data_IF_066227265877
#
_entry.id   IF_066227265877
#
_cell.length_a   1.000
_cell.length_b   1.000
_cell.length_c   1.000
_cell.angle_alpha   90.00
_cell.angle_beta   90.00
_cell.angle_gamma   90.00
#
_symmetry.space_group_name_H-M   'P 1'
#
loop_
_entity.id
_entity.type
_entity.pdbx_description
1 polymer ?
2 polymer ?
3 non-polymer ?
4 non-polymer ?
5 non-polymer ?
6 non-polymer ?
7 water ?
#
loop_
_entity_poly.entity_id
_entity_poly.type
_entity_poly.pdbx_seq_one_letter_code
_entity_poly.pdbx_strand_id
1 'polyribonucleotide' 'CGUUGACCCAGGAAACUGGGCGGAAGUAAGGUCCAUUGCACUCCGGGCCUGAAGCAACGCG' ?
#
# COMPACT_ATOMS: atom_id res chain seq x y z
N UNK C 3 15.83 -32.84 -16.74
CA UNK C 3 16.52 -31.70 -16.13
C UNK C 3 17.21 -30.84 -17.19
N UNK C 4 16.80 -29.58 -17.30
CA UNK C 4 17.34 -28.72 -18.36
C UNK C 4 18.80 -28.35 -18.12
N UNK C 5 19.63 -28.77 -19.08
CA UNK C 5 21.08 -28.69 -18.99
C UNK C 5 21.71 -28.08 -20.22
N UNK C 6 20.86 -27.59 -21.13
CA UNK C 6 21.34 -26.90 -22.33
C UNK C 6 21.26 -25.42 -22.05
N UNK C 7 22.44 -24.77 -21.90
CA UNK C 7 22.67 -23.38 -21.50
C UNK C 7 21.72 -22.35 -22.10
N UNK C 8 21.34 -21.39 -21.26
CA UNK C 8 20.37 -20.39 -21.65
C UNK C 8 20.59 -19.11 -20.85
N UNK C 9 20.10 -17.99 -21.37
CA UNK C 9 20.28 -16.69 -20.72
C UNK C 9 19.46 -16.62 -19.44
N UNK C 10 18.43 -17.46 -19.38
CA UNK C 10 17.48 -17.45 -18.31
C UNK C 10 17.58 -18.73 -17.51
N UNK C 11 17.70 -18.59 -16.19
CA UNK C 11 17.65 -19.75 -15.33
C UNK C 11 16.24 -19.97 -14.78
N UNK C 12 15.87 -21.24 -14.69
CA UNK C 12 14.60 -21.60 -14.11
C UNK C 12 14.86 -22.05 -12.67
N UNK C 13 14.12 -21.47 -11.72
CA UNK C 13 14.24 -21.86 -10.31
C UNK C 13 12.91 -22.39 -9.77
N UNK C 14 12.90 -23.62 -9.32
CA UNK C 14 11.73 -24.08 -8.58
C UNK C 14 12.10 -24.55 -7.17
N UNK C 15 11.11 -25.08 -6.46
CA UNK C 15 11.23 -25.36 -5.04
C UNK C 15 11.49 -24.12 -4.19
N UNK C 16 10.85 -23.01 -4.53
CA UNK C 16 10.95 -21.81 -3.70
C UNK C 16 9.87 -21.88 -2.63
N UNK C 17 10.17 -21.32 -1.45
CA UNK C 17 9.17 -21.20 -0.39
C UNK C 17 7.99 -20.36 -0.89
N UNK C 18 6.84 -21.01 -1.00
CA UNK C 18 5.65 -20.38 -1.58
C UNK C 18 4.99 -19.41 -0.62
N UNK C 19 5.52 -19.28 0.60
CA UNK C 19 4.99 -18.30 1.55
C UNK C 19 5.64 -16.90 1.45
N UNK C 20 6.74 -16.79 0.72
CA UNK C 20 7.34 -15.47 0.46
C UNK C 20 6.42 -14.59 -0.39
N UNK C 21 6.21 -13.35 0.04
CA UNK C 21 5.47 -12.37 -0.75
C UNK C 21 6.12 -12.17 -2.11
N UNK C 22 5.29 -11.85 -3.10
CA UNK C 22 5.73 -11.67 -4.48
C UNK C 22 6.88 -10.66 -4.64
N UNK C 23 6.64 -9.43 -4.18
CA UNK C 23 7.65 -8.39 -4.19
C UNK C 23 8.93 -8.81 -3.46
N UNK C 24 8.75 -9.36 -2.26
CA UNK C 24 9.89 -9.83 -1.49
C UNK C 24 10.70 -10.92 -2.22
N UNK C 25 10.01 -11.83 -2.90
CA UNK C 25 10.71 -12.84 -3.68
C UNK C 25 11.56 -12.20 -4.80
N UNK C 26 10.97 -11.31 -5.59
CA UNK C 26 11.71 -10.54 -6.58
C UNK C 26 12.99 -9.92 -6.03
N UNK C 27 12.86 -9.17 -4.94
CA UNK C 27 13.99 -8.43 -4.41
C UNK C 27 15.08 -9.33 -3.84
N UNK C 28 14.65 -10.38 -3.15
CA UNK C 28 15.58 -11.31 -2.54
C UNK C 28 16.33 -12.06 -3.62
N UNK C 29 15.62 -12.43 -4.67
CA UNK C 29 16.21 -13.08 -5.83
C UNK C 29 17.27 -12.19 -6.48
N UNK C 30 16.95 -10.91 -6.58
CA UNK C 30 17.89 -9.92 -7.15
C UNK C 30 19.15 -9.77 -6.30
N UNK C 31 18.97 -9.66 -5.00
CA UNK C 31 20.08 -9.42 -4.07
C UNK C 31 21.02 -10.61 -4.07
N UNK C 32 20.42 -11.78 -4.16
CA UNK C 32 21.14 -13.04 -4.10
C UNK C 32 21.83 -13.39 -5.42
N UNK C 33 21.28 -12.95 -6.55
CA UNK C 33 21.82 -13.32 -7.85
C UNK C 33 22.62 -12.24 -8.61
N UNK C 34 22.38 -10.97 -8.33
CA UNK C 34 22.96 -9.91 -9.17
C UNK C 34 24.49 -9.92 -9.25
N UNK C 35 25.14 -10.53 -8.28
CA UNK C 35 26.59 -10.50 -8.26
C UNK C 35 27.18 -11.30 -9.40
N UNK C 36 26.37 -12.16 -10.02
CA UNK C 36 26.84 -13.00 -11.11
C UNK C 36 26.86 -12.28 -12.47
N UNK C 37 26.16 -11.15 -12.55
CA UNK C 37 26.12 -10.40 -13.78
C UNK C 37 24.87 -9.54 -13.91
N UNK C 38 24.83 -8.70 -14.93
CA UNK C 38 23.66 -7.88 -15.18
C UNK C 38 22.42 -8.74 -15.38
N UNK C 39 21.37 -8.43 -14.64
CA UNK C 39 20.11 -9.15 -14.77
C UNK C 39 19.10 -8.28 -15.50
N UNK C 40 18.54 -8.81 -16.57
CA UNK C 40 17.58 -8.05 -17.38
C UNK C 40 16.20 -8.01 -16.74
N UNK C 41 15.71 -9.17 -16.31
CA UNK C 41 14.47 -9.19 -15.53
C UNK C 41 14.38 -10.43 -14.65
N UNK C 42 13.48 -10.37 -13.69
CA UNK C 42 13.19 -11.51 -12.81
C UNK C 42 11.67 -11.69 -12.81
N UNK C 43 11.20 -12.86 -13.23
CA UNK C 43 9.76 -13.05 -13.32
C UNK C 43 9.22 -13.99 -12.27
N UNK C 44 8.27 -13.49 -11.49
CA UNK C 44 7.66 -14.23 -10.41
C UNK C 44 6.15 -14.12 -10.47
N UNK C 45 5.48 -15.27 -10.45
CA UNK C 45 4.03 -15.32 -10.36
C UNK C 45 3.61 -16.24 -9.22
N UNK C 46 2.57 -15.83 -8.49
CA UNK C 46 2.06 -16.63 -7.39
C UNK C 46 0.76 -17.36 -7.74
N UNK C 47 0.54 -17.56 -9.04
CA UNK C 47 -0.60 -18.32 -9.52
C UNK C 47 -0.47 -19.80 -9.16
N UNK C 48 -1.55 -20.56 -9.39
CA UNK C 48 -1.55 -21.98 -9.07
C UNK C 48 -0.48 -22.72 -9.85
N UNK C 49 -0.36 -22.35 -11.11
CA UNK C 49 0.50 -23.04 -12.04
C UNK C 49 1.96 -22.58 -11.87
N UNK C 50 2.16 -21.28 -11.60
CA UNK C 50 3.51 -20.70 -11.51
C UNK C 50 4.15 -20.54 -10.12
N UNK C 51 3.37 -20.86 -9.08
CA UNK C 51 3.82 -20.94 -7.69
C UNK C 51 5.17 -21.64 -7.48
N UNK C 52 5.93 -21.15 -6.51
CA UNK C 52 7.16 -21.82 -6.10
C UNK C 52 8.28 -21.79 -7.13
N UNK C 53 8.13 -20.93 -8.14
CA UNK C 53 9.06 -20.86 -9.25
C UNK C 53 9.43 -19.42 -9.63
N UNK C 54 10.58 -19.26 -10.27
CA UNK C 54 11.03 -17.96 -10.73
C UNK C 54 11.91 -18.06 -11.97
N UNK C 55 11.91 -16.99 -12.75
CA UNK C 55 12.73 -16.90 -13.96
C UNK C 55 13.66 -15.69 -13.87
N UNK C 56 14.96 -15.93 -13.78
CA UNK C 56 15.87 -14.81 -13.69
C UNK C 56 16.73 -14.67 -14.96
N UNK C 57 16.61 -13.52 -15.62
CA UNK C 57 17.20 -13.34 -16.94
C UNK C 57 18.51 -12.57 -16.93
N UNK C 58 19.61 -13.26 -17.23
CA UNK C 58 20.92 -12.65 -17.26
C UNK C 58 21.32 -12.11 -18.62
N UNK C 59 21.92 -10.92 -18.61
CA UNK C 59 22.53 -10.33 -19.81
C UNK C 59 23.48 -11.29 -20.53
N UNK C 60 24.29 -12.02 -19.77
CA UNK C 60 25.26 -12.96 -20.36
C UNK C 60 25.06 -14.39 -19.88
N UNK C 61 25.16 -15.33 -20.80
CA UNK C 61 25.01 -16.76 -20.50
C UNK C 61 26.04 -17.21 -19.48
N UNK C 62 27.26 -16.70 -19.60
CA UNK C 62 28.32 -17.02 -18.64
C UNK C 62 27.87 -16.72 -17.20
N UNK C 63 27.11 -15.63 -17.03
CA UNK C 63 26.57 -15.24 -15.73
C UNK C 63 25.58 -16.30 -15.27
N UNK C 64 24.69 -16.71 -16.18
CA UNK C 64 23.68 -17.69 -15.87
C UNK C 64 24.31 -19.01 -15.41
N UNK C 65 25.25 -19.53 -16.19
CA UNK C 65 25.96 -20.76 -15.89
C UNK C 65 26.60 -20.67 -14.52
N UNK C 66 27.31 -19.56 -14.27
CA UNK C 66 27.97 -19.35 -12.99
C UNK C 66 27.01 -19.28 -11.79
N UNK C 67 25.81 -18.72 -12.00
CA UNK C 67 24.77 -18.64 -10.99
C UNK C 67 24.21 -20.01 -10.69
N UNK C 68 24.11 -20.84 -11.71
CA UNK C 68 23.59 -22.19 -11.57
C UNK C 68 24.53 -23.07 -10.72
N UNK C 69 25.82 -23.07 -11.07
CA UNK C 69 26.82 -23.87 -10.38
C UNK C 69 26.91 -23.48 -8.93
N UNK C 70 26.79 -22.18 -8.71
CA UNK C 70 27.10 -21.61 -7.42
C UNK C 70 25.93 -21.79 -6.46
N UNK C 71 24.73 -21.53 -6.98
CA UNK C 71 23.54 -21.41 -6.14
C UNK C 71 22.70 -22.66 -6.04
N UNK C 72 23.15 -23.75 -6.65
CA UNK C 72 22.41 -25.01 -6.66
C UNK C 72 22.24 -25.52 -5.23
N UNK C 73 20.99 -25.81 -4.85
CA UNK C 73 20.70 -26.40 -3.55
C UNK C 73 20.80 -25.47 -2.36
N UNK C 74 21.10 -24.20 -2.64
CA UNK C 74 21.23 -23.15 -1.60
C UNK C 74 19.97 -23.06 -0.73
N UNK C 75 20.16 -23.05 0.62
CA UNK C 75 19.02 -23.02 1.54
C UNK C 75 18.37 -21.65 1.52
N UNK C 76 17.37 -21.49 0.66
CA UNK C 76 16.69 -20.22 0.45
C UNK C 76 15.32 -20.19 1.14
N UNK C 77 15.24 -19.37 2.18
CA UNK C 77 14.10 -19.36 3.07
C UNK C 77 13.70 -20.81 3.44
N UNK C 78 14.65 -21.57 3.96
CA UNK C 78 14.45 -22.96 4.47
C UNK C 78 14.17 -24.03 3.44
N UNK C 79 14.45 -23.75 2.18
CA UNK C 79 14.21 -24.73 1.14
C UNK C 79 15.36 -24.64 0.17
N UNK C 80 15.99 -25.79 -0.16
CA UNK C 80 17.11 -25.82 -1.12
C UNK C 80 16.64 -25.46 -2.55
N UNK C 81 17.31 -24.48 -3.14
CA UNK C 81 16.99 -24.03 -4.50
C UNK C 81 17.30 -25.10 -5.52
N UNK C 82 16.32 -25.40 -6.37
CA UNK C 82 16.53 -26.27 -7.51
C UNK C 82 16.62 -25.41 -8.77
N UNK C 83 17.78 -25.41 -9.41
CA UNK C 83 18.06 -24.51 -10.53
C UNK C 83 18.35 -25.24 -11.84
N UNK C 84 17.68 -24.81 -12.91
CA UNK C 84 17.96 -25.29 -14.26
C UNK C 84 18.01 -24.11 -15.23
N UNK C 85 18.55 -24.33 -16.43
CA UNK C 85 18.38 -23.35 -17.51
C UNK C 85 16.92 -23.39 -17.96
N UNK C 86 16.41 -22.28 -18.49
CA UNK C 86 15.04 -22.27 -19.01
C UNK C 86 14.97 -23.16 -20.25
N UNK C 87 13.80 -23.73 -20.52
CA UNK C 87 13.66 -24.62 -21.66
C UNK C 87 13.74 -23.90 -23.01
N UNK C 88 13.10 -22.73 -23.13
CA UNK C 88 13.15 -21.92 -24.35
C UNK C 88 13.98 -20.67 -24.14
N UNK C 89 13.51 -19.55 -24.66
CA UNK C 89 14.16 -18.26 -24.43
C UNK C 89 13.12 -17.26 -23.95
N UNK C 90 13.45 -16.55 -22.88
CA UNK C 90 12.60 -15.45 -22.43
C UNK C 90 12.37 -14.50 -23.59
N UNK C 91 11.20 -13.87 -23.60
CA UNK C 91 10.85 -12.89 -24.62
C UNK C 91 11.94 -11.82 -24.75
N UNK C 92 12.50 -11.40 -23.61
CA UNK C 92 13.49 -10.32 -23.58
C UNK C 92 14.75 -10.67 -24.39
N UNK C 93 15.06 -11.96 -24.45
CA UNK C 93 16.27 -12.45 -25.12
C UNK C 93 16.02 -12.67 -26.62
N UNK C 94 14.82 -13.12 -26.95
CA UNK C 94 14.44 -13.32 -28.34
C UNK C 94 14.26 -11.97 -29.04
N UNK C 95 13.65 -11.02 -28.33
CA UNK C 95 13.48 -9.66 -28.86
C UNK C 95 14.84 -9.01 -29.23
N UNK C 96 15.86 -9.24 -28.42
CA UNK C 96 17.19 -8.66 -28.67
C UNK C 96 17.85 -9.16 -29.96
N UNK D 2 -17.43 27.00 -3.80
CA UNK D 2 -18.68 26.23 -3.73
C UNK D 2 -18.68 25.25 -2.58
N UNK D 3 -19.14 25.70 -1.39
CA UNK D 3 -19.25 24.88 -0.17
C UNK D 3 -20.20 23.69 -0.34
N UNK D 4 -19.71 22.47 -0.08
CA UNK D 4 -20.53 21.27 -0.30
C UNK D 4 -21.77 21.25 0.56
N UNK D 5 -22.93 21.35 -0.07
CA UNK D 5 -24.20 21.48 0.65
C UNK D 5 -25.10 20.22 0.66
N UNK D 6 -24.73 19.23 -0.16
CA UNK D 6 -25.45 17.95 -0.20
C UNK D 6 -25.28 17.26 1.14
N UNK D 7 -26.39 16.97 1.83
CA UNK D 7 -26.26 16.35 3.16
C UNK D 7 -25.52 15.01 3.11
N UNK D 8 -24.66 14.79 4.10
CA UNK D 8 -23.87 13.60 4.15
C UNK D 8 -23.72 13.19 5.61
N UNK D 9 -23.36 11.92 5.83
CA UNK D 9 -23.13 11.41 7.19
C UNK D 9 -21.96 12.11 7.85
N UNK D 10 -21.04 12.58 7.03
CA UNK D 10 -19.84 13.19 7.57
C UNK D 10 -19.82 14.68 7.32
N UNK D 11 -19.47 15.43 8.35
CA UNK D 11 -19.21 16.85 8.20
C UNK D 11 -17.72 17.09 8.07
N UNK D 12 -17.40 18.08 7.23
CA UNK D 12 -16.04 18.53 7.01
C UNK D 12 -15.88 19.82 7.76
N UNK D 13 -14.90 19.88 8.64
CA UNK D 13 -14.61 21.12 9.32
C UNK D 13 -13.24 21.57 8.87
N UNK D 14 -13.10 22.86 8.66
CA UNK D 14 -11.78 23.45 8.48
C UNK D 14 -11.73 24.80 9.15
N UNK D 15 -10.64 25.52 8.89
CA UNK D 15 -10.27 26.67 9.69
C UNK D 15 -10.11 26.29 11.19
N UNK D 16 -9.54 25.13 11.46
CA UNK D 16 -9.16 24.73 12.81
C UNK D 16 -7.81 25.31 13.22
N UNK D 17 -7.67 25.62 14.50
CA UNK D 17 -6.38 26.05 15.05
C UNK D 17 -5.34 24.94 14.89
N UNK D 18 -4.29 25.22 14.12
CA UNK D 18 -3.32 24.20 13.76
C UNK D 18 -2.34 23.88 14.90
N UNK D 19 -2.22 24.81 15.85
CA UNK D 19 -1.34 24.67 17.01
C UNK D 19 -1.89 23.70 18.08
N UNK D 20 -3.10 23.20 17.90
CA UNK D 20 -3.63 22.27 18.89
C UNK D 20 -3.18 20.84 18.57
N UNK D 21 -2.76 20.10 19.60
CA UNK D 21 -2.21 18.74 19.44
C UNK D 21 -3.30 17.82 18.94
N UNK D 22 -2.90 16.80 18.18
CA UNK D 22 -3.86 15.88 17.58
C UNK D 22 -4.89 15.35 18.58
N UNK D 23 -4.40 14.77 19.68
CA UNK D 23 -5.24 14.15 20.71
C UNK D 23 -6.17 15.15 21.38
N UNK D 24 -5.66 16.31 21.75
CA UNK D 24 -6.49 17.31 22.38
C UNK D 24 -7.60 17.72 21.42
N UNK D 25 -7.26 17.83 20.14
CA UNK D 25 -8.22 18.29 19.14
C UNK D 25 -9.27 17.24 18.93
N UNK D 26 -8.83 15.99 18.85
CA UNK D 26 -9.76 14.91 18.59
C UNK D 26 -10.75 14.87 19.75
N UNK D 27 -10.22 15.06 20.96
CA UNK D 27 -11.07 15.03 22.16
C UNK D 27 -12.04 16.22 22.25
N UNK D 28 -11.56 17.42 21.95
CA UNK D 28 -12.44 18.60 22.00
C UNK D 28 -13.61 18.53 21.00
N UNK D 29 -13.32 18.05 19.79
CA UNK D 29 -14.36 17.95 18.78
C UNK D 29 -15.40 16.91 19.19
N UNK D 30 -14.96 15.77 19.72
CA UNK D 30 -15.92 14.80 20.23
C UNK D 30 -16.78 15.40 21.34
N UNK D 31 -16.15 16.17 22.22
CA UNK D 31 -16.88 16.89 23.25
C UNK D 31 -17.96 17.78 22.64
N UNK D 32 -17.53 18.64 21.72
CA UNK D 32 -18.38 19.63 21.07
C UNK D 32 -19.58 19.04 20.28
N UNK D 33 -19.43 17.81 19.78
CA UNK D 33 -20.36 17.27 18.79
C UNK D 33 -21.16 16.05 19.19
N UNK D 34 -20.85 15.43 20.32
CA UNK D 34 -21.62 14.23 20.73
C UNK D 34 -23.10 14.50 21.09
N UNK D 35 -23.40 15.72 21.53
CA UNK D 35 -24.77 16.24 21.72
C UNK D 35 -25.71 15.95 20.53
N UNK D 36 -25.15 15.87 19.33
CA UNK D 36 -25.96 15.88 18.12
C UNK D 36 -26.37 14.49 17.68
N UNK D 37 -25.62 13.49 18.12
CA UNK D 37 -25.96 12.10 17.88
C UNK D 37 -24.75 11.19 18.07
N UNK D 38 -24.93 9.91 17.76
CA UNK D 38 -23.83 8.96 17.83
C UNK D 38 -22.76 9.32 16.79
N UNK D 39 -21.56 9.62 17.26
CA UNK D 39 -20.39 9.77 16.40
C UNK D 39 -19.72 8.41 16.19
N UNK D 40 -19.48 8.08 14.93
CA UNK D 40 -18.90 6.80 14.56
C UNK D 40 -17.38 6.89 14.57
N UNK D 41 -16.85 8.05 14.18
CA UNK D 41 -15.41 8.29 14.29
C UNK D 41 -15.11 9.77 14.08
N UNK D 42 -13.88 10.16 14.39
CA UNK D 42 -13.42 11.51 14.14
C UNK D 42 -12.02 11.43 13.55
N UNK D 43 -11.86 11.90 12.31
CA UNK D 43 -10.58 11.78 11.60
C UNK D 43 -9.76 13.06 11.55
N UNK D 44 -8.67 13.09 12.30
CA UNK D 44 -7.83 14.30 12.39
C UNK D 44 -6.39 14.01 11.97
N UNK D 45 -5.83 14.85 11.12
CA UNK D 45 -4.42 14.69 10.73
C UNK D 45 -3.69 16.02 10.76
N UNK D 46 -2.38 15.96 11.01
CA UNK D 46 -1.59 17.17 11.04
C UNK D 46 -0.52 17.18 9.96
N UNK D 47 -0.74 16.38 8.92
CA UNK D 47 0.04 16.45 7.70
C UNK D 47 -0.10 17.83 7.04
N UNK D 48 0.66 18.04 5.97
CA UNK D 48 0.64 19.31 5.24
C UNK D 48 -0.72 19.56 4.57
N UNK D 49 -1.26 18.55 3.91
CA UNK D 49 -2.53 18.67 3.21
C UNK D 49 -3.71 18.75 4.15
N UNK D 50 -3.64 18.04 5.27
CA UNK D 50 -4.82 17.79 6.09
C UNK D 50 -4.99 18.61 7.39
N UNK D 51 -3.96 19.38 7.77
CA UNK D 51 -4.04 20.19 8.99
C UNK D 51 -5.10 21.33 8.92
N UNK D 52 -5.67 21.66 10.07
CA UNK D 52 -6.65 22.73 10.18
C UNK D 52 -8.01 22.23 9.74
N UNK D 53 -8.10 20.92 9.54
CA UNK D 53 -9.30 20.26 9.05
C UNK D 53 -9.64 19.03 9.91
N UNK D 54 -10.91 18.64 9.86
CA UNK D 54 -11.40 17.46 10.55
C UNK D 54 -12.64 16.91 9.86
N UNK D 55 -12.86 15.61 10.05
CA UNK D 55 -14.06 14.94 9.55
C UNK D 55 -14.70 14.27 10.74
N UNK D 56 -15.94 14.58 11.04
CA UNK D 56 -16.60 13.81 12.08
C UNK D 56 -17.78 13.10 11.49
N UNK D 57 -17.80 11.80 11.76
CA UNK D 57 -18.76 10.91 11.14
C UNK D 57 -19.91 10.57 12.07
N UNK D 58 -21.12 10.82 11.59
CA UNK D 58 -22.30 10.54 12.37
C UNK D 58 -23.07 9.36 11.81
N UNK D 59 -23.54 8.51 12.71
CA UNK D 59 -24.48 7.42 12.42
C UNK D 59 -25.73 7.88 11.64
N UNK D 60 -26.25 9.05 11.96
CA UNK D 60 -27.43 9.55 11.26
C UNK D 60 -27.09 10.85 10.55
N UNK D 61 -27.66 11.01 9.35
CA UNK D 61 -27.41 12.19 8.54
C UNK D 61 -27.96 13.38 9.27
N UNK D 62 -29.14 13.18 9.88
CA UNK D 62 -29.81 14.24 10.64
C UNK D 62 -28.94 14.76 11.76
N UNK D 63 -28.09 13.91 12.31
CA UNK D 63 -27.18 14.37 13.35
C UNK D 63 -26.14 15.32 12.75
N UNK D 64 -25.55 14.89 11.63
CA UNK D 64 -24.63 15.69 10.83
C UNK D 64 -25.19 17.08 10.47
N UNK D 65 -26.44 17.11 10.05
CA UNK D 65 -27.10 18.34 9.69
C UNK D 65 -27.29 19.29 10.88
N UNK D 66 -27.79 18.74 11.98
CA UNK D 66 -28.06 19.58 13.13
C UNK D 66 -26.75 20.05 13.77
N UNK D 67 -25.73 19.19 13.71
CA UNK D 67 -24.41 19.55 14.18
C UNK D 67 -23.81 20.67 13.30
N UNK D 68 -23.94 20.51 11.98
CA UNK D 68 -23.42 21.49 11.03
C UNK D 68 -24.10 22.83 11.24
N UNK D 69 -25.44 22.80 11.29
CA UNK D 69 -26.27 24.00 11.38
C UNK D 69 -26.02 24.75 12.68
N UNK D 70 -25.87 24.00 13.77
CA UNK D 70 -25.80 24.61 15.09
C UNK D 70 -24.43 25.20 15.47
N UNK D 71 -23.35 24.58 15.00
CA UNK D 71 -22.01 25.02 15.42
C UNK D 71 -21.32 25.90 14.38
N UNK D 72 -22.01 26.16 13.27
CA UNK D 72 -21.46 26.99 12.19
C UNK D 72 -20.82 28.26 12.71
N UNK D 73 -19.57 28.50 12.31
CA UNK D 73 -18.90 29.76 12.64
C UNK D 73 -18.52 29.94 14.10
N UNK D 74 -18.84 28.96 14.94
CA UNK D 74 -18.57 29.11 16.37
C UNK D 74 -17.08 29.14 16.70
N UNK D 75 -16.66 30.13 17.48
CA UNK D 75 -15.27 30.28 17.92
C UNK D 75 -14.78 29.07 18.71
N UNK D 76 -13.74 28.42 18.20
CA UNK D 76 -13.21 27.19 18.77
C UNK D 76 -11.69 27.32 18.77
N UNK D 77 -11.10 27.35 19.97
CA UNK D 77 -9.70 27.74 20.13
C UNK D 77 -9.38 29.05 19.39
N UNK D 78 -10.28 30.02 19.54
CA UNK D 78 -10.13 31.38 19.02
C UNK D 78 -10.26 31.46 17.51
N UNK D 79 -10.82 30.41 16.91
CA UNK D 79 -11.10 30.42 15.48
C UNK D 79 -12.50 29.85 15.18
N UNK D 80 -13.30 30.60 14.40
CA UNK D 80 -14.64 30.21 13.92
C UNK D 80 -14.61 28.94 13.09
N UNK D 81 -15.35 27.91 13.51
CA UNK D 81 -15.41 26.67 12.74
C UNK D 81 -16.17 26.90 11.45
N UNK D 82 -15.60 26.43 10.37
CA UNK D 82 -16.29 26.50 9.10
C UNK D 82 -16.70 25.07 8.67
N UNK D 83 -18.00 24.81 8.65
CA UNK D 83 -18.47 23.45 8.46
C UNK D 83 -19.26 23.23 7.16
N UNK D 84 -18.90 22.18 6.43
CA UNK D 84 -19.69 21.75 5.29
C UNK D 84 -20.01 20.29 5.53
N UNK D 85 -20.78 19.71 4.63
CA UNK D 85 -20.85 18.27 4.54
C UNK D 85 -19.58 17.80 3.84
N UNK D 86 -19.20 16.55 4.07
CA UNK D 86 -18.11 15.95 3.29
C UNK D 86 -18.58 15.79 1.85
N UNK D 87 -17.65 15.79 0.91
CA UNK D 87 -18.00 15.70 -0.50
C UNK D 87 -18.34 14.26 -0.89
N UNK D 88 -17.72 13.31 -0.21
CA UNK D 88 -17.98 11.88 -0.49
C UNK D 88 -18.12 11.14 0.82
N UNK D 89 -18.92 10.08 0.83
CA UNK D 89 -19.07 9.28 2.04
C UNK D 89 -17.74 8.85 2.62
N UNK D 90 -17.68 8.75 3.95
CA UNK D 90 -16.54 8.19 4.65
C UNK D 90 -16.50 6.68 4.43
N UNK D 91 -15.39 6.04 4.81
CA UNK D 91 -15.24 4.61 4.57
C UNK D 91 -16.21 3.71 5.37
N UNK D 92 -16.32 3.88 6.68
CA UNK D 92 -17.27 3.04 7.43
C UNK D 92 -18.72 3.25 6.98
N UNK D 93 -19.05 4.47 6.59
CA UNK D 93 -20.36 4.78 6.04
C UNK D 93 -20.56 4.13 4.68
N UNK D 94 -19.52 4.15 3.86
CA UNK D 94 -19.54 3.53 2.54
C UNK D 94 -19.04 2.08 2.61
X LIG E 1 12.49 -5.96 30.12
X LIG E 1 11.56 -5.01 29.52
X LIG E 1 10.12 -5.18 30.03
X LIG E 1 9.69 -6.23 30.50
X LIG E 1 11.62 -5.05 27.99
X LIG E 1 10.74 -3.96 27.33
X LIG E 1 10.97 -3.75 25.85
X LIG E 1 11.57 -4.58 25.16
X LIG E 1 10.47 -2.63 25.33
X LIG E 1 9.31 -4.25 30.00
X LIG F 1 7.50 -5.35 30.47
X LIG G 1 -12.60 -19.73 13.99
X LIG H 1 19.81 -2.43 19.69
X LIG I 1 6.55 35.47 10.53
X LIG J 1 -9.35 -27.32 7.65
X LIG K 1 -10.51 -17.38 14.38
X LIG L 1 1.92 -11.11 18.52
X LIG M 1 8.14 20.62 12.06
X LIG N 1 5.55 19.88 15.89
X LIG O 1 7.00 16.13 16.03
X LIG P 1 -9.17 13.31 -8.30
X LIG P 1 -8.10 12.33 -8.28
X LIG P 1 -6.76 12.99 -8.63
X LIG P 1 -5.68 12.40 -8.48
X LIG P 1 -8.42 11.18 -9.24
X LIG P 1 -7.53 9.98 -9.07
X LIG P 1 -7.98 8.79 -9.88
X LIG P 1 -8.79 8.91 -10.81
X LIG P 1 -7.46 7.61 -9.52
X LIG P 1 -6.70 14.14 -9.07
X LIG Q 1 -18.01 -1.43 -8.97
X LIG R 1 -3.68 12.79 -9.28
X LIG S 1 -6.60 11.38 -18.79
X LIG T 1 8.67 10.17 -36.46
X LIG U 1 7.59 8.74 -33.86
X LIG V 1 -6.59 -17.85 -1.13
X LIG W 1 -3.28 -14.31 0.41
X LIG X 1 -4.14 -12.33 -3.07
X LIG Y 1 5.22 -14.24 -25.27
X LIG Z 1 -10.24 4.04 1.31
#
# INVERSE_FOLDING_TARGET
AVPETRPNHTIYINNLNEKIKKDELKKSLHAIFSRFGQILDILVSRSLKMRGQAFVIFKEVSSATNALRSMQGFPFYDKPMRIQYAKTDSDIIAKMK
AVPETRPNHTIYINNLNEKIKKDELKKSLHAIFSRFGQILDILVSRSLKMRGQAFVIFKEVSSATNALRSMQGFPFYDKPMRIQYAKTDSDIIAKMK
GLN N CA C O CB CG CD OE1 NE2 OXT
MN MN
MN MN
MN MN
MG MG
NA NA
NA NA
NA NA
NA NA
NA NA
NA NA
GLN N CA C O CB CG CD OE1 NE2 OXT
MN MN
MN MN
MG MG
MG MG
NA NA
NA NA
NA NA
NA NA
NA NA
NA NA
#
